data_IF_653504158260
#
_entry.id   IF_653504158260
#
_cell.length_a   1.000
_cell.length_b   1.000
_cell.length_c   1.000
_cell.angle_alpha   90.00
_cell.angle_beta   90.00
_cell.angle_gamma   90.00
#
_symmetry.space_group_name_H-M   'P 1'
#
loop_
_entity.id
_entity.type
_entity.pdbx_description
1 polymer ?
#
# COMPACT_ATOMS: atom_id res chain seq x y z
N UNK A 1 62.56 -23.45 14.75
CA UNK A 1 60.98 -24.00 14.10
C UNK A 1 60.07 -23.20 14.91
N UNK A 2 60.10 -21.89 14.17
CA UNK A 2 58.16 -20.87 14.63
C UNK A 2 57.78 -20.68 13.75
N UNK A 3 56.65 -21.14 13.77
CA UNK A 3 55.16 -20.69 12.37
C UNK A 3 54.84 -19.27 12.72
N UNK A 4 55.21 -18.40 12.00
CA UNK A 4 54.56 -16.94 11.70
C UNK A 4 53.05 -17.55 11.32
N UNK A 5 51.69 -17.50 12.22
CA UNK A 5 50.44 -17.54 11.35
C UNK A 5 50.16 -16.27 11.26
N UNK A 6 49.84 -16.00 9.71
CA UNK A 6 49.69 -15.51 9.38
C UNK A 6 48.39 -14.83 9.61
N UNK A 7 48.41 -13.56 9.96
CA UNK A 7 47.03 -12.68 10.37
C UNK A 7 45.92 -12.33 9.01
N UNK A 8 45.35 -13.20 8.75
CA UNK A 8 44.11 -13.03 7.63
C UNK A 8 43.07 -12.82 8.05
N UNK A 9 42.87 -11.20 8.37
CA UNK A 9 42.29 -10.66 9.07
C UNK A 9 40.83 -10.36 8.17
N UNK A 10 39.69 -11.58 7.62
CA UNK A 10 38.50 -11.10 7.17
C UNK A 10 37.92 -10.21 7.51
N UNK A 11 38.41 -9.06 6.02
CA UNK A 11 37.39 -7.99 5.46
C UNK A 11 36.59 -9.02 5.28
N UNK A 12 35.79 -9.33 6.04
CA UNK A 12 34.16 -9.84 5.19
C UNK A 12 33.09 -8.32 4.91
N UNK A 13 33.72 -8.34 3.87
CA UNK A 13 33.31 -6.75 3.06
C UNK A 13 31.88 -7.33 2.99
N UNK A 14 31.28 -6.03 3.85
CA UNK A 14 29.61 -6.21 4.50
C UNK A 14 28.82 -5.28 3.29
N UNK A 15 29.08 -6.25 2.65
CA UNK A 15 28.15 -5.25 1.18
C UNK A 15 26.41 -5.29 1.34
N UNK A 16 26.55 -3.96 1.99
CA UNK A 16 25.02 -3.34 2.59
C UNK A 16 24.37 -3.07 1.63
N UNK A 17 23.43 -4.44 0.91
CA UNK A 17 22.67 -4.23 -0.42
C UNK A 17 22.00 -3.00 0.00
N UNK A 18 22.50 -1.79 -0.59
CA UNK A 18 21.61 -0.50 -0.32
C UNK A 18 19.95 -1.03 -0.89
N UNK A 19 19.15 -1.62 0.01
CA UNK A 19 17.94 -2.00 -0.03
C UNK A 19 16.62 -0.51 -0.35
N UNK A 20 16.99 -0.82 -1.45
CA UNK A 20 16.00 0.89 -1.91
C UNK A 20 14.49 0.70 -1.32
N UNK A 21 14.08 1.63 -0.47
CA UNK A 21 12.83 1.69 -0.04
C UNK A 21 11.85 2.17 -0.52
N UNK A 22 11.11 0.84 -1.51
CA UNK A 22 9.73 1.32 -2.15
C UNK A 22 8.77 1.06 -0.93
N UNK A 23 7.78 2.29 -1.07
CA UNK A 23 6.50 2.61 -0.45
C UNK A 23 5.35 2.94 -1.47
N UNK A 24 5.63 2.46 -2.25
CA UNK A 24 4.41 2.84 -3.19
C UNK A 24 4.65 1.63 -4.47
N UNK A 25 3.28 1.13 -4.87
CA UNK A 25 3.30 -0.02 -5.75
C UNK A 25 3.15 0.63 -7.45
N UNK A 26 4.10 0.42 -8.31
CA UNK A 26 4.05 0.64 -10.08
C UNK A 26 3.10 -0.04 -10.73
N UNK A 27 2.65 0.64 -11.42
CA UNK A 27 1.58 0.26 -12.09
C UNK A 27 1.11 -0.97 -12.28
N UNK A 28 2.02 -2.11 -13.34
CA UNK A 28 2.72 -3.49 -13.37
C UNK A 28 2.12 -4.25 -12.09
N UNK A 29 2.65 -3.43 -10.72
CA UNK A 29 2.61 -4.57 -9.88
C UNK A 29 0.79 -4.36 -9.23
N UNK A 30 0.53 -3.50 -9.45
CA UNK A 30 -0.96 -3.03 -9.11
C UNK A 30 -1.94 -4.00 -10.16
N UNK A 31 -1.75 -4.29 -11.61
CA UNK A 31 -2.36 -4.78 -12.25
C UNK A 31 -2.38 -6.02 -12.34
N UNK A 32 -0.87 -6.79 -12.55
CA UNK A 32 -0.37 -8.16 -11.53
C UNK A 32 -1.24 -8.57 -10.22
N UNK A 33 -1.62 -7.41 -9.44
CA UNK A 33 -1.93 -7.72 -7.47
C UNK A 33 -0.82 -8.25 -6.44
N UNK A 34 0.54 -8.24 -7.23
CA UNK A 34 1.33 -8.76 -6.68
C UNK A 34 2.18 -7.83 -6.57
N UNK A 35 2.51 -6.53 -5.41
CA UNK A 35 3.35 -5.20 -4.74
C UNK A 35 3.63 -5.73 -3.49
N UNK A 36 5.26 -6.15 -3.94
CA UNK A 36 6.11 -5.85 -2.29
C UNK A 36 6.36 -4.39 -2.65
N UNK A 37 6.28 -4.25 -0.55
CA UNK A 37 6.52 -2.74 -0.11
C UNK A 37 7.32 -3.07 0.90
N UNK A 38 8.62 -2.25 1.21
CA UNK A 38 9.12 -2.19 2.40
C UNK A 38 9.49 -0.30 2.80
N UNK A 39 9.00 -0.64 4.46
CA UNK A 39 9.30 0.56 5.34
C UNK A 39 9.98 0.09 6.28
N UNK A 40 11.23 0.94 7.02
CA UNK A 40 12.04 0.75 7.34
C UNK A 40 11.60 -0.40 8.72
N UNK A 41 12.01 -1.70 8.68
CA UNK A 41 12.12 -2.83 9.42
C UNK A 41 10.63 -3.10 8.96
N UNK A 42 10.19 -3.46 8.21
CA UNK A 42 8.61 -4.10 7.67
C UNK A 42 8.63 -4.19 6.41
N UNK A 43 8.58 -5.40 5.18
CA UNK A 43 7.88 -5.53 4.31
C UNK A 43 6.48 -5.92 4.32
N UNK A 44 6.10 -5.70 3.55
CA UNK A 44 4.72 -6.18 3.07
C UNK A 44 4.89 -6.71 1.56
N UNK A 45 3.79 -7.77 1.31
CA UNK A 45 3.55 -8.38 0.84
C UNK A 45 2.19 -8.21 0.10
N UNK A 46 1.74 -7.43 -0.89
CA UNK A 46 0.18 -7.50 -1.34
C UNK A 46 -0.19 -8.45 -2.44
N UNK A 47 -0.96 -9.58 -2.14
CA UNK A 47 -1.59 -10.00 -3.27
C UNK A 47 -2.64 -10.07 -3.27
N UNK A 48 -3.18 -10.84 -4.22
CA UNK A 48 -4.94 -10.82 -5.22
C UNK A 48 -5.80 -11.16 -3.77
N UNK A 49 -4.77 -12.23 -2.95
CA UNK A 49 -5.94 -12.60 -2.08
C UNK A 49 -5.80 -12.86 -0.35
N UNK A 50 -4.36 -11.60 -0.12
CA UNK A 50 -3.95 -11.94 1.18
C UNK A 50 -2.47 -10.46 1.21
N UNK A 51 -2.28 -10.39 2.32
CA UNK A 51 -1.12 -9.45 2.67
C UNK A 51 -0.37 -10.38 3.33
N UNK A 52 0.81 -10.59 3.43
CA UNK A 52 1.83 -11.07 3.94
C UNK A 52 2.52 -9.70 4.78
N UNK A 53 2.95 -9.64 5.96
CA UNK A 53 4.19 -8.79 6.25
C UNK A 53 5.12 -9.54 7.12
N UNK A 54 6.44 -9.22 6.51
CA UNK A 54 7.63 -9.26 7.68
C UNK A 54 8.40 -8.48 8.46
N UNK A 55 8.10 -9.00 9.74
CA UNK A 55 8.79 -8.60 11.05
C UNK A 55 9.77 -9.23 11.41
N UNK A 56 10.68 -10.34 10.96
CA UNK A 56 11.24 -10.76 11.22
C UNK A 56 10.81 -12.48 10.80
N UNK A 57 9.59 -12.58 10.92
CA UNK A 57 8.92 -13.83 10.24
C UNK A 57 7.62 -13.82 9.38
N UNK A 58 7.57 -14.16 8.30
CA UNK A 58 6.49 -13.98 7.44
C UNK A 58 5.08 -14.39 8.22
N UNK A 59 3.77 -13.16 8.48
CA UNK A 59 2.37 -13.47 8.98
C UNK A 59 1.83 -13.04 7.58
N UNK A 60 0.84 -14.03 7.50
CA UNK A 60 -0.34 -13.62 6.81
C UNK A 60 -0.92 -12.65 7.42
N UNK A 61 -2.02 -11.46 6.65
CA UNK A 61 -3.04 -10.38 7.03
C UNK A 61 -4.16 -10.93 6.89
N UNK A 62 -4.98 -11.64 7.29
CA UNK A 62 -6.56 -11.87 7.41
C UNK A 62 -7.66 -10.36 7.06
N UNK A 63 -8.46 -10.74 6.35
CA UNK A 63 -9.06 -9.68 6.06
C UNK A 63 -8.77 -8.79 5.35
N UNK A 64 -8.61 -8.38 4.31
CA UNK A 64 -8.47 -7.89 3.31
C UNK A 64 -9.80 -7.57 2.17
N UNK A 65 -9.97 -6.09 2.13
CA UNK A 65 -11.04 -5.54 1.41
C UNK A 65 -10.83 -5.28 -0.35
N UNK A 66 -9.62 -6.21 -0.51
CA UNK A 66 -9.37 -6.41 -2.12
C UNK A 66 -10.06 -7.32 -2.41
N UNK A 67 -10.40 -8.34 -2.08
CA UNK A 67 -10.54 -9.73 -2.63
C UNK A 67 -11.71 -9.81 -3.55
N UNK A 68 -11.34 -10.41 -4.49
CA UNK A 68 -12.47 -10.24 -5.79
C UNK A 68 -12.08 -10.07 -7.38
N UNK A 69 -12.64 -10.91 -8.42
CA UNK A 69 -12.17 -11.20 -9.58
C UNK A 69 -12.54 -9.46 -9.71
N UNK A 70 -13.47 -9.01 -9.56
CA UNK A 70 -14.10 -7.67 -10.32
C UNK A 70 -12.87 -6.60 -9.47
N UNK A 71 -12.10 -6.84 -8.34
CA UNK A 71 -11.52 -5.35 -8.01
C UNK A 71 -10.03 -5.14 -9.03
N UNK A 72 -10.09 -3.73 -9.03
CA UNK A 72 -8.78 -3.25 -9.99
C UNK A 72 -8.28 -2.36 -8.58
N UNK A 73 -7.11 -2.91 -8.44
CA UNK A 73 -5.71 -1.90 -7.83
C UNK A 73 -5.49 0.01 -7.95
N UNK A 74 -6.26 0.63 -7.77
CA UNK A 74 -5.81 1.83 -8.30
C UNK A 74 -4.29 2.36 -8.22
N UNK A 75 -4.54 2.14 -5.88
CA UNK A 75 -3.04 2.48 -5.77
C UNK A 75 -2.10 1.98 -4.51
N UNK A 76 -1.80 1.63 -3.78
CA UNK A 76 -1.03 1.43 -2.56
C UNK A 76 -0.24 1.60 -2.21
N UNK A 77 -0.17 2.42 -0.37
CA UNK A 77 0.84 2.99 -0.28
C UNK A 77 0.95 2.61 1.10
N UNK A 78 2.30 2.70 1.62
CA UNK A 78 2.86 3.00 3.22
C UNK A 78 4.12 3.92 3.52
N UNK A 79 3.37 4.21 4.57
CA UNK A 79 3.61 5.52 5.23
C UNK A 79 4.16 5.40 6.85
N UNK A 80 5.45 5.48 7.38
CA UNK A 80 5.36 5.60 8.87
C UNK A 80 5.43 6.59 9.69
N UNK A 81 4.47 7.48 10.24
CA UNK A 81 4.51 8.17 11.09
C UNK A 81 4.44 8.15 12.56
N UNK A 82 5.91 8.55 12.77
CA UNK A 82 6.17 8.48 14.54
C UNK A 82 6.50 6.63 14.31
N UNK A 83 5.91 6.42 15.00
CA UNK A 83 6.74 4.83 15.39
C UNK A 83 5.26 3.60 15.06
N UNK A 84 4.17 4.41 14.26
CA UNK A 84 3.37 3.83 13.57
C UNK A 84 3.32 3.45 12.18
N UNK A 85 3.02 2.33 11.59
CA UNK A 85 3.16 2.19 9.89
C UNK A 85 1.66 2.34 9.64
N UNK A 86 1.12 3.11 8.21
CA UNK A 86 0.43 3.19 7.80
C UNK A 86 -0.02 2.88 6.56
N UNK A 87 -0.92 1.44 6.23
CA UNK A 87 -0.74 1.15 5.20
C UNK A 87 -2.46 2.08 4.56
N UNK A 88 -2.42 2.54 3.02
CA UNK A 88 -3.64 3.57 2.50
C UNK A 88 -3.87 2.58 1.04
N UNK A 89 -4.55 2.26 0.48
CA UNK A 89 -5.03 1.35 -0.77
C UNK A 89 -6.34 2.18 -1.19
N UNK A 90 -6.44 1.87 -2.21
CA UNK A 90 -7.03 2.83 -3.75
C UNK A 90 -7.74 1.73 -3.95
N UNK A 91 -8.76 1.27 -4.08
CA UNK A 91 -9.89 0.24 -5.24
C UNK A 91 -10.79 0.59 -5.61
N UNK A 92 -11.05 0.27 -6.65
CA UNK A 92 -11.75 0.27 -7.63
C UNK A 92 -13.02 -0.87 -7.20
N UNK A 93 -13.87 -0.98 -7.02
CA UNK A 93 -15.06 -2.50 -6.63
C UNK A 93 -15.75 -2.34 -7.27
N UNK A 94 -16.49 -3.82 -7.65
CA UNK A 94 -17.50 -4.21 -8.28
C UNK A 94 -18.82 -2.94 -7.94
N UNK A 95 -19.37 -2.77 -9.06
CA UNK A 95 -20.56 -1.84 -9.09
C UNK A 95 -21.58 -2.80 -7.87
N UNK A 96 -21.94 -1.51 -7.16
CA UNK A 96 -23.14 -2.07 -5.95
C UNK A 96 -24.45 -1.38 -6.46
N UNK A 97 -25.50 -1.92 -6.45
CA UNK A 97 -26.81 -1.09 -6.93
C UNK A 97 -26.49 -0.87 -8.65
N UNK A 98 -26.73 0.13 -9.04
CA UNK A 98 -26.50 0.44 -10.19
C UNK A 98 -25.18 -0.37 -11.32
N UNK A 99 -26.07 -1.03 -12.10
CA UNK A 99 -24.99 -2.52 -12.61
C UNK A 99 -23.87 -1.47 -13.42
N UNK A 100 -23.67 -0.34 -13.56
CA UNK A 100 -22.42 0.09 -14.02
C UNK A 100 -21.54 0.95 -13.21
N UNK A 101 -22.11 1.65 -11.94
CA UNK A 101 -20.76 2.73 -11.89
C UNK A 101 -19.79 1.99 -10.32
N UNK A 102 -18.83 1.93 -10.48
CA UNK A 102 -17.88 1.53 -9.68
C UNK A 102 -17.13 2.54 -8.97
N UNK A 103 -17.02 2.41 -7.39
CA UNK A 103 -16.77 3.18 -6.41
C UNK A 103 -15.50 3.01 -5.99
N UNK A 104 -14.32 4.22 -5.98
CA UNK A 104 -13.36 3.92 -5.86
C UNK A 104 -13.10 4.31 -4.28
N UNK A 105 -13.13 3.33 -3.53
CA UNK A 105 -13.10 2.77 -2.55
C UNK A 105 -11.44 3.03 -1.24
N UNK A 106 -11.57 4.35 -0.54
CA UNK A 106 -10.01 4.59 0.23
C UNK A 106 -10.12 3.71 1.21
N UNK A 107 -8.95 3.19 1.61
CA UNK A 107 -8.75 2.19 2.84
C UNK A 107 -7.88 2.56 3.92
N UNK A 108 -7.66 3.29 5.09
CA UNK A 108 -6.43 3.57 5.59
C UNK A 108 -6.61 2.40 6.67
N UNK A 109 -5.56 1.56 6.97
CA UNK A 109 -5.08 0.40 7.83
C UNK A 109 -3.92 1.33 8.90
N UNK A 110 -4.07 1.08 10.47
CA UNK A 110 -2.64 1.03 10.77
C UNK A 110 -2.36 -0.56 11.01
N UNK A 111 -0.76 -0.57 11.22
CA UNK A 111 -0.32 -1.09 11.25
C UNK A 111 -0.03 -1.70 13.08
N UNK A 112 -0.20 -2.52 13.75
CA UNK A 112 -0.04 -2.24 15.61
C UNK A 112 0.26 -4.12 15.08
N UNK A 113 1.40 -4.37 16.06
CA UNK A 113 2.12 -5.73 16.55
C UNK A 113 1.27 -6.92 15.09
N UNK A 114 1.53 -6.34 13.42
CA UNK A 114 1.36 -7.29 12.68
C UNK A 114 -0.02 -7.60 12.42
N UNK A 115 -0.93 -7.03 13.04
CA UNK A 115 -2.47 -7.17 13.08
C UNK A 115 -2.80 -5.43 11.86
N UNK A 116 -4.01 -5.60 11.23
CA UNK A 116 -4.11 -4.43 10.56
C UNK A 116 -5.17 -3.88 11.36
N UNK A 117 -5.36 -2.43 11.58
CA UNK A 117 -6.53 -1.75 12.53
C UNK A 117 -6.94 -0.99 11.13
N UNK A 118 -8.57 -1.49 10.79
CA UNK A 118 -9.37 -0.48 10.05
C UNK A 118 -8.97 1.21 10.52
N UNK A 119 -8.50 2.25 9.97
CA UNK A 119 -8.92 3.50 10.59
C UNK A 119 -10.28 4.40 9.92
N UNK A 120 -10.05 3.89 8.31
CA UNK A 120 -11.06 4.98 7.42
C UNK A 120 -11.53 3.76 6.32
N UNK A 121 -12.59 3.95 5.90
CA UNK A 121 -13.46 3.31 4.74
C UNK A 121 -14.24 4.20 4.10
N UNK A 122 -13.65 4.88 2.89
CA UNK A 122 -15.08 5.51 2.34
C UNK A 122 -14.90 5.67 0.72
N UNK A 123 -16.10 5.64 0.15
CA UNK A 123 -15.88 6.25 -1.58
C UNK A 123 -15.28 7.71 -1.86
N UNK A 124 -14.05 7.68 -2.10
CA UNK A 124 -13.93 8.96 -2.75
C UNK A 124 -13.89 9.47 -4.06
N UNK A 125 -14.14 8.60 -4.94
CA UNK A 125 -14.61 8.59 -6.40
C UNK A 125 -15.59 7.71 -7.15
N UNK A 126 -16.46 7.88 -7.94
CA UNK A 126 -16.96 7.07 -8.74
C UNK A 126 -16.72 7.48 -10.44
N UNK A 127 -16.93 6.07 -11.20
CA UNK A 127 -16.96 6.04 -12.43
C UNK A 127 -18.04 5.40 -12.89
N UNK A 128 -18.38 5.70 -14.29
CA UNK A 128 -18.87 4.87 -15.05
C UNK A 128 -18.29 4.10 -16.12
N UNK A 129 -19.15 3.40 -17.06
CA UNK A 129 -18.29 2.57 -18.21
C UNK A 129 -18.93 3.39 -18.95
N UNK A 130 -17.92 3.53 -20.16
CA UNK A 130 -18.52 4.25 -21.54
C UNK A 130 -18.42 3.56 -22.61
N UNK A 131 -19.32 3.21 -23.43
CA UNK A 131 -19.88 2.08 -24.49
C UNK A 131 -19.38 3.39 -25.79
N UNK A 132 -19.20 3.81 -25.73
CA UNK A 132 -18.93 4.51 -27.43
C UNK A 132 -17.38 4.43 -28.31
N UNK A 133 -17.57 4.11 -28.64
CA UNK A 133 -16.25 3.95 -29.53
C UNK A 133 -15.62 5.31 -29.98
N UNK A 134 -14.30 5.07 -29.39
CA UNK A 134 -13.94 6.35 -29.95
C UNK A 134 -13.22 7.69 -28.48
N UNK A 135 -14.10 7.02 -27.11
CA UNK A 135 -14.07 7.74 -25.93
C UNK A 135 -13.13 7.32 -24.75
N UNK A 136 -12.77 7.77 -23.89
CA UNK A 136 -12.61 7.31 -22.58
C UNK A 136 -13.13 5.78 -22.13
N UNK A 137 -12.77 4.90 -21.43
CA UNK A 137 -13.33 3.92 -21.29
C UNK A 137 -14.49 4.09 -19.76
N UNK A 138 -14.25 5.36 -19.14
CA UNK A 138 -14.80 5.79 -18.14
C UNK A 138 -15.58 7.19 -18.23
N UNK A 139 -16.03 7.08 -17.82
CA UNK A 139 -16.41 8.63 -17.08
C UNK A 139 -16.00 9.15 -15.39
N UNK A 140 -15.76 9.82 -15.10
CA UNK A 140 -15.37 9.83 -13.40
C UNK A 140 -15.74 11.11 -12.86
N UNK A 141 -16.54 10.99 -11.95
CA UNK A 141 -16.73 12.12 -10.73
C UNK A 141 -15.57 12.78 -10.31
N UNK A 142 -15.89 14.41 -9.43
CA UNK A 142 -15.12 14.59 -9.01
C UNK A 142 -14.31 14.12 -7.81
N UNK A 143 -12.99 13.88 -7.26
CA UNK A 143 -12.60 13.01 -6.06
C UNK A 143 -12.97 14.01 -4.89
N UNK A 144 -13.04 13.32 -3.99
CA UNK A 144 -13.64 13.69 -2.45
C UNK A 144 -12.60 13.55 -2.40
N UNK A 145 -11.81 14.86 -1.39
CA UNK A 145 -10.62 14.45 -0.47
C UNK A 145 -11.33 14.40 1.03
N UNK A 146 -10.09 13.35 1.76
CA UNK A 146 -9.85 12.89 3.01
C UNK A 146 -9.36 12.95 3.44
N UNK A 147 -8.89 13.28 5.08
CA UNK A 147 -7.49 13.46 5.96
C UNK A 147 -8.01 12.49 7.26
N UNK A 148 -6.82 12.03 7.60
CA UNK A 148 -7.11 11.33 9.25
C UNK A 148 -6.44 12.70 10.33
N UNK A 149 -6.96 12.55 11.73
CA UNK A 149 -6.92 13.02 12.82
C UNK A 149 -6.25 12.79 13.54
N UNK A 150 -5.06 12.54 13.92
CA UNK A 150 -4.36 11.79 15.09
C UNK A 150 -5.47 12.54 16.51
N UNK A 151 -4.94 11.75 17.60
CA UNK A 151 -5.50 11.96 18.98
C UNK A 151 -5.39 14.04 19.13
N UNK A 152 -4.31 14.36 18.80
CA UNK A 152 -4.17 15.73 18.83
C UNK A 152 -4.39 16.56 17.84
N UNK A 153 -5.73 16.30 16.94
CA UNK A 153 -6.15 17.02 15.91
C UNK A 153 -5.07 17.50 14.50
N UNK A 154 -3.98 16.93 14.55
CA UNK A 154 -3.23 16.38 13.82
C UNK A 154 -3.96 16.07 12.77
N UNK A 155 -3.95 16.76 11.60
CA UNK A 155 -4.83 16.26 9.98
C UNK A 155 -3.45 15.65 9.44
N UNK A 156 -3.69 14.22 9.10
CA UNK A 156 -2.74 13.48 8.04
C UNK A 156 -3.24 14.07 6.48
N UNK A 157 -3.44 14.21 5.76
CA UNK A 157 -3.71 14.52 4.15
C UNK A 157 -3.11 13.57 3.58
N UNK A 158 -3.84 12.09 3.33
CA UNK A 158 -3.55 10.77 2.64
C UNK A 158 -3.99 11.02 1.38
N UNK A 159 -4.75 11.86 0.72
CA UNK A 159 -4.81 11.76 -0.45
C UNK A 159 -4.56 13.35 -1.11
N UNK A 160 -4.03 13.41 -1.87
CA UNK A 160 -3.59 13.87 -3.24
C UNK A 160 -1.81 13.82 -3.91
N UNK A 161 -1.07 12.35 -3.69
CA UNK A 161 0.30 12.53 -4.51
C UNK A 161 1.25 13.76 -3.72
N UNK A 162 0.89 14.81 -3.27
CA UNK A 162 1.48 15.91 -2.89
C UNK A 162 1.21 15.65 -1.00
N UNK A 163 2.31 15.51 -0.12
CA UNK A 163 2.37 15.47 1.13
C UNK A 163 2.17 17.19 1.64
N UNK A 164 0.77 18.01 1.86
CA UNK A 164 0.64 18.91 2.24
C UNK A 164 0.50 18.93 3.72
N UNK A 165 1.26 19.47 4.27
CA UNK A 165 1.00 19.32 5.96
C UNK A 165 0.29 20.74 6.09
N UNK A 166 -0.77 20.18 6.89
CA UNK A 166 -2.34 21.64 6.71
C UNK A 166 -1.94 22.06 8.26
#
# INVERSE_FOLDING_TARGET
MKIIIALYICLVSCSSWAYSKKNHCNPTELQLKNCPLDTQGYRFHFLDDKILIHDGVWRNLEKFPLQGKETEWQNIYIKKIGRSVFVEILVWTAPYGEAQVQNLKWYVYKIDHSRLHILAENIVQRRNKNFNSGEPPYFFDNMTPHALKDKKGKAYLFYKGKEKKL
#
